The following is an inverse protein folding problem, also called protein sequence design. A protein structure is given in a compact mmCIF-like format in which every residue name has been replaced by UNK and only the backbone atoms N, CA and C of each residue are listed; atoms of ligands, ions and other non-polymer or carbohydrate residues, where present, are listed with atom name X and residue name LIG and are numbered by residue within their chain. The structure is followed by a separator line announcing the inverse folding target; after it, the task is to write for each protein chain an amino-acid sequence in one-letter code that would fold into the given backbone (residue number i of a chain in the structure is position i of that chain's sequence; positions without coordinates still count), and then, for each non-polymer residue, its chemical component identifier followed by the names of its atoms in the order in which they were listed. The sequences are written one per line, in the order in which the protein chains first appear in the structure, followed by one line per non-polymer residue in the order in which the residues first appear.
data_IF_641471799635
#
_entry.id   IF_641471799635
#
_cell.length_a   1.000
_cell.length_b   1.000
_cell.length_c   1.000
_cell.angle_alpha   90.00
_cell.angle_beta   90.00
_cell.angle_gamma   90.00
#
_symmetry.space_group_name_H-M   'P 1'
#
loop_
_entity.id
_entity.type
_entity.pdbx_description
1 polymer ?
#
# COMPACT_ATOMS: atom_id res chain seq x y z
N UNK A 1 6.08 15.31 9.94
CA UNK A 1 5.59 16.04 9.39
C UNK A 1 3.97 15.66 9.57
N UNK A 2 3.47 14.67 9.49
CA UNK A 2 1.81 14.60 10.08
C UNK A 2 1.00 15.01 11.71
N UNK A 3 2.45 15.42 12.60
CA UNK A 3 2.51 15.48 13.72
C UNK A 3 1.83 17.39 13.52
N UNK A 4 3.23 18.03 12.69
CA UNK A 4 3.17 18.86 12.28
C UNK A 4 1.98 19.67 11.71
N UNK A 5 1.36 18.89 11.25
CA UNK A 5 0.34 19.12 10.32
C UNK A 5 -1.10 19.40 11.24
N UNK A 6 -0.85 18.61 12.54
CA UNK A 6 -2.19 18.28 13.18
C UNK A 6 -2.03 19.50 14.27
N UNK A 7 -1.06 20.05 14.55
CA UNK A 7 -0.66 21.65 15.16
C UNK A 7 -1.04 22.46 14.11
N UNK A 8 -0.92 23.01 13.64
CA UNK A 8 -0.65 23.86 12.80
C UNK A 8 -2.47 24.94 12.33
N UNK A 9 -3.54 24.47 12.39
CA UNK A 9 -4.15 24.82 11.89
C UNK A 9 -5.93 23.83 12.30
N UNK A 10 -6.57 24.53 11.87
CA UNK A 10 -8.05 24.00 12.22
C UNK A 10 -8.15 21.83 11.26
N UNK A 11 -8.31 20.81 11.94
CA UNK A 11 -8.20 19.86 11.55
C UNK A 11 -9.00 20.01 9.98
N UNK A 12 -8.54 20.01 8.75
CA UNK A 12 -9.08 20.23 7.86
C UNK A 12 -9.71 18.89 8.02
N UNK A 13 -10.98 18.61 7.19
CA UNK A 13 -11.88 17.57 7.74
C UNK A 13 -12.27 16.89 6.35
N UNK A 14 -10.64 16.11 5.41
CA UNK A 14 -10.92 16.24 4.62
C UNK A 14 -10.86 14.38 4.38
N UNK A 15 -10.36 13.78 5.93
CA UNK A 15 -10.04 12.50 6.30
C UNK A 15 -8.95 12.23 5.06
N UNK A 16 -8.31 10.78 5.90
CA UNK A 16 -7.20 10.12 5.41
C UNK A 16 -7.16 9.83 3.73
N UNK A 17 -8.43 9.99 3.61
CA UNK A 17 -8.25 9.37 1.95
C UNK A 17 -8.24 10.79 0.72
N UNK A 18 -8.23 12.29 1.91
CA UNK A 18 -8.23 13.28 0.62
C UNK A 18 -9.14 13.60 -0.77
N UNK A 19 -10.15 13.21 -0.19
CA UNK A 19 -11.07 13.19 -1.39
C UNK A 19 -11.76 14.68 -2.19
N UNK A 20 -10.56 14.32 -2.97
CA UNK A 20 -11.39 16.17 -3.85
C UNK A 20 -12.93 15.92 -4.31
N UNK A 21 -13.57 17.65 -4.54
CA UNK A 21 -12.67 18.81 -4.36
C UNK A 21 -12.98 19.43 -2.72
N UNK A 22 -13.09 18.27 -1.43
CA UNK A 22 -12.55 19.10 -0.61
C UNK A 22 -11.11 19.01 0.18
N UNK A 23 -10.92 18.34 -0.21
CA UNK A 23 -8.94 18.27 -0.06
C UNK A 23 -8.51 19.58 -1.12
N UNK A 24 -9.06 19.87 -2.09
CA UNK A 24 -8.38 21.39 -3.08
C UNK A 24 -8.95 22.29 -2.07
N UNK A 25 -10.11 22.33 -0.97
CA UNK A 25 -11.22 23.70 -0.61
C UNK A 25 -10.21 24.52 0.05
N UNK A 26 -9.81 26.14 -0.20
CA UNK A 26 -8.69 26.82 0.31
C UNK A 26 -9.19 26.98 1.77
N UNK A 27 -9.93 26.50 2.65
CA UNK A 27 -10.00 26.13 4.06
C UNK A 27 -8.97 25.88 4.58
N UNK A 28 -7.96 24.77 4.19
CA UNK A 28 -6.74 24.19 5.32
C UNK A 28 -5.14 23.79 4.28
N UNK A 29 -5.26 25.27 3.29
CA UNK A 29 -4.17 24.00 2.28
C UNK A 29 -2.83 24.24 2.46
N UNK A 30 -2.38 24.61 3.34
CA UNK A 30 -0.77 24.15 4.23
C UNK A 30 -0.84 23.12 4.81
N UNK A 31 -1.77 22.09 5.84
CA UNK A 31 -2.28 21.20 6.58
C UNK A 31 -2.44 19.84 5.25
N UNK A 32 -3.34 20.33 4.43
CA UNK A 32 -2.94 19.14 3.53
C UNK A 32 -1.73 18.70 2.43
N UNK A 33 -1.28 19.99 2.26
CA UNK A 33 0.22 20.28 1.50
C UNK A 33 1.50 19.23 2.20
N UNK A 34 1.12 19.62 3.49
CA UNK A 34 2.03 18.33 4.66
C UNK A 34 1.30 17.18 4.49
N UNK A 35 0.31 16.91 4.47
CA UNK A 35 -0.34 15.51 4.51
C UNK A 35 0.61 14.75 3.21
N UNK A 36 0.20 15.58 2.36
CA UNK A 36 0.57 15.24 1.21
C UNK A 36 2.11 14.74 1.25
N UNK A 37 2.75 15.88 1.21
CA UNK A 37 4.15 15.57 1.46
C UNK A 37 4.95 14.37 2.20
N UNK A 38 4.13 14.02 3.50
CA UNK A 38 4.19 12.64 4.22
C UNK A 38 4.07 11.31 3.71
N UNK A 39 2.78 11.82 2.76
CA UNK A 39 2.05 10.39 1.98
C UNK A 39 3.69 10.52 1.42
N UNK A 40 4.08 11.22 -0.10
CA UNK A 40 4.82 10.78 -0.96
C UNK A 40 6.19 10.30 -0.05
N UNK A 41 7.01 10.84 0.94
CA UNK A 41 7.80 10.54 1.92
C UNK A 41 8.37 9.06 1.82
N UNK A 42 6.91 8.77 2.61
CA UNK A 42 6.47 7.38 3.16
C UNK A 42 6.23 6.52 2.13
N UNK A 43 5.81 6.66 0.81
CA UNK A 43 5.44 6.23 -0.22
C UNK A 43 6.84 5.59 -0.87
N UNK A 44 7.95 6.66 -0.96
CA UNK A 44 9.66 6.70 -1.57
C UNK A 44 9.84 5.59 -0.87
N UNK A 45 10.21 5.28 0.53
CA UNK A 45 10.37 4.80 1.73
C UNK A 45 10.07 2.93 1.55
N UNK A 46 8.43 2.96 1.76
CA UNK A 46 8.16 1.93 1.72
C UNK A 46 8.12 0.92 0.09
N UNK A 47 8.42 1.67 -0.69
CA UNK A 47 8.90 1.59 -2.34
C UNK A 47 10.53 0.72 -2.41
N UNK A 48 11.63 1.53 -1.47
CA UNK A 48 12.70 1.39 -1.87
C UNK A 48 12.66 0.24 -0.37
N UNK A 49 12.25 0.05 0.45
CA UNK A 49 11.95 -0.90 1.47
C UNK A 49 11.49 -2.55 0.41
N UNK A 50 10.48 -2.08 -0.24
CA UNK A 50 9.93 -3.50 -0.76
C UNK A 50 10.78 -3.81 -1.58
N UNK A 51 11.39 -3.27 -2.39
CA UNK A 51 13.00 -3.73 -3.53
C UNK A 51 13.88 -4.57 -2.35
N UNK A 52 14.23 -4.21 -1.67
CA UNK A 52 15.09 -4.60 -0.64
C UNK A 52 14.50 -6.06 -0.01
N UNK A 53 13.53 -6.25 0.13
CA UNK A 53 13.14 -7.27 1.03
C UNK A 53 13.07 -8.33 -0.50
N UNK A 54 12.35 -7.81 -1.27
CA UNK A 54 12.04 -8.83 -2.49
C UNK A 54 13.96 -9.23 -3.32
N UNK A 55 14.62 -8.52 -3.27
CA UNK A 55 16.26 -8.71 -3.32
C UNK A 55 16.31 -9.75 -2.49
N UNK A 56 16.54 -9.35 -1.68
CA UNK A 56 16.92 -10.53 -0.13
C UNK A 56 16.43 -11.78 -0.24
N UNK A 57 14.64 -11.83 -0.55
CA UNK A 57 14.11 -12.67 -0.16
C UNK A 57 13.87 -13.78 -1.88
N UNK A 58 14.19 -13.37 -2.71
CA UNK A 58 14.31 -14.02 -4.14
C UNK A 58 15.96 -14.18 -4.41
N UNK A 59 16.84 -13.22 -4.02
CA UNK A 59 18.46 -13.54 -4.82
C UNK A 59 19.23 -13.71 -3.31
N UNK A 60 18.70 -13.71 -2.45
CA UNK A 60 19.92 -13.96 -1.23
C UNK A 60 19.21 -15.04 -0.52
N UNK A 61 19.44 -15.99 -0.80
CA UNK A 61 19.29 -17.04 -0.31
C UNK A 61 20.57 -18.43 0.10
N UNK A 62 20.57 -18.89 1.10
CA UNK A 62 21.71 -19.47 1.32
C UNK A 62 21.73 -20.91 0.13
N UNK A 63 22.67 -21.61 -0.33
CA UNK A 63 22.80 -22.52 -1.33
C UNK A 63 22.20 -23.30 -0.78
N UNK A 64 21.15 -24.25 -1.44
CA UNK A 64 20.23 -25.41 -1.34
C UNK A 64 19.17 -24.83 -1.15
N UNK A 65 18.99 -23.57 -0.97
CA UNK A 65 17.52 -23.49 -0.10
C UNK A 65 16.43 -22.64 -1.70
N UNK A 66 15.76 -23.64 -2.50
CA UNK A 66 14.82 -23.00 -3.75
C UNK A 66 13.58 -22.44 -3.04
N UNK A 67 12.82 -21.92 -3.81
CA UNK A 67 11.63 -21.31 -3.25
C UNK A 67 10.41 -22.13 -2.57
N UNK A 68 10.44 -23.69 -3.15
CA UNK A 68 9.59 -24.43 -2.71
C UNK A 68 10.08 -25.17 -1.48
N UNK A 69 10.87 -24.63 -0.75
CA UNK A 69 11.69 -25.10 0.66
C UNK A 69 11.58 -24.06 1.83
N UNK A 70 11.48 -23.00 1.65
CA UNK A 70 10.98 -21.76 2.66
C UNK A 70 9.66 -22.03 3.16
N UNK A 71 9.54 -21.65 4.05
CA UNK A 71 8.40 -21.19 5.02
C UNK A 71 7.37 -20.52 4.60
N UNK A 72 6.15 -20.49 5.15
CA UNK A 72 5.39 -19.77 4.61
C UNK A 72 5.02 -18.58 4.82
N UNK A 73 5.65 -17.81 6.19
CA UNK A 73 5.96 -16.42 6.32
C UNK A 73 7.18 -16.03 5.32
N UNK A 74 8.06 -16.52 5.27
CA UNK A 74 8.68 -15.96 3.75
C UNK A 74 7.86 -15.98 2.22
N UNK A 75 7.05 -16.86 2.29
CA UNK A 75 6.06 -16.65 0.88
C UNK A 75 5.36 -15.25 1.18
N UNK A 76 4.75 -15.46 2.51
CA UNK A 76 3.90 -14.06 2.57
C UNK A 76 4.14 -12.77 2.70
N UNK A 77 5.74 -12.45 2.78
CA UNK A 77 6.50 -11.72 2.85
C UNK A 77 7.44 -11.20 1.28
N UNK A 78 7.19 -12.42 0.48
CA UNK A 78 7.86 -12.30 -0.95
C UNK A 78 6.25 -11.80 -1.51
N UNK A 79 5.01 -11.87 -1.65
CA UNK A 79 4.12 -11.78 -1.94
C UNK A 79 3.69 -10.20 -2.20
N UNK A 80 3.02 -9.52 -0.39
CA UNK A 80 2.68 -8.78 0.20
C UNK A 80 4.25 -7.49 -0.74
N UNK A 81 5.35 -7.64 -1.18
CA UNK A 81 6.46 -6.53 -1.45
C UNK A 81 6.09 -6.75 -3.22
N UNK A 82 6.09 -8.11 -3.70
CA UNK A 82 5.61 -7.79 -4.83
C UNK A 82 4.33 -7.07 -5.47
N UNK A 83 3.21 -7.04 -4.42
CA UNK A 83 2.02 -6.16 -4.62
C UNK A 83 2.60 -5.13 -4.20
N UNK A 84 3.16 -4.45 -3.19
CA UNK A 84 3.47 -3.32 -2.98
C UNK A 84 4.52 -2.31 -4.11
N UNK A 85 4.92 -3.16 -4.81
CA UNK A 85 5.68 -2.71 -6.01
C UNK A 85 5.31 -1.94 -7.27
N UNK A 86 3.89 -2.87 -7.33
CA UNK A 86 3.23 -2.58 -7.99
C UNK A 86 1.73 -1.70 -7.79
N UNK A 87 1.69 -1.31 -6.89
CA UNK A 87 0.27 -0.37 -5.94
C UNK A 87 1.01 0.68 -5.84
N UNK A 88 2.09 0.92 -5.41
CA UNK A 88 2.92 1.94 -4.53
C UNK A 88 3.19 3.35 -6.03
N UNK A 89 3.33 2.65 -7.45
CA UNK A 89 3.37 3.70 -8.10
C UNK A 89 1.97 4.35 -8.41
N UNK A 90 0.73 3.85 -8.71
CA UNK A 90 -0.44 4.59 -8.80
C UNK A 90 -0.70 5.04 -7.81
N UNK A 91 -0.35 4.68 -6.60
CA UNK A 91 -0.89 5.86 -5.56
C UNK A 91 0.04 6.78 -5.55
N UNK A 92 1.51 7.26 -6.00
CA UNK A 92 2.50 8.53 -6.30
C UNK A 92 1.65 9.24 -7.26
N UNK A 93 1.17 8.63 -8.57
CA UNK A 93 0.46 9.00 -9.47
C UNK A 93 -0.69 9.69 -9.18
N UNK A 94 -1.81 8.95 -8.27
CA UNK A 94 -3.05 9.76 -7.95
C UNK A 94 -2.30 10.86 -7.13
N UNK A 95 -1.50 11.06 -5.71
CA UNK A 95 -1.30 11.74 -4.92
C UNK A 95 -0.61 13.31 -6.11
N UNK A 96 -0.12 12.94 -7.14
CA UNK A 96 0.89 13.50 -8.39
C UNK A 96 0.04 14.86 -8.77
N UNK A 97 -1.22 14.17 -9.08
CA UNK A 97 -2.43 14.27 -9.83
C UNK A 97 -3.26 15.62 -8.73
N UNK A 98 -2.96 15.39 -7.64
CA UNK A 98 -3.97 15.86 -6.60
C UNK A 98 -2.48 17.09 -6.27
N UNK A 99 -1.53 16.96 -5.96
CA UNK A 99 -0.85 18.56 -5.95
C UNK A 99 -0.77 18.85 -7.38
N UNK A 100 -1.13 18.60 -8.25
CA UNK A 100 -1.05 19.46 -9.68
C UNK A 100 -2.33 20.51 -9.99
N UNK A 101 -3.58 19.61 -9.26
CA UNK A 101 -4.60 20.43 -8.79
C UNK A 101 -3.94 21.81 -8.01
N UNK A 102 -3.64 21.51 -6.83
CA UNK A 102 -3.68 22.43 -5.52
C UNK A 102 -2.50 23.17 -6.13
N UNK A 103 -1.20 22.92 -6.71
CA UNK A 103 0.29 23.80 -6.53
C UNK A 103 -0.22 24.36 -7.72
N UNK A 104 -0.93 24.06 -8.99
CA UNK A 104 -0.27 24.19 -10.14
C UNK A 104 -1.68 24.68 -10.51
N UNK A 105 -2.93 25.04 -10.06
CA UNK A 105 -4.06 25.20 -10.06
C UNK A 105 -4.97 24.57 -11.97
N UNK A 106 -4.38 23.23 -12.11
CA UNK A 106 -4.55 22.18 -12.61
C UNK A 106 -6.19 21.97 -12.49
N UNK A 107 -7.12 21.12 -13.73
CA UNK A 107 -8.08 21.09 -13.73
C UNK A 107 -8.89 19.41 -13.43
N UNK A 108 -7.93 18.99 -13.38
CA UNK A 108 -8.04 17.45 -13.36
C UNK A 108 -9.43 16.97 -12.23
N UNK A 109 -9.52 17.83 -11.27
CA UNK A 109 -10.49 16.85 -10.58
C UNK A 109 -11.48 18.13 -10.15
N UNK A 110 -11.93 18.83 -11.09
CA UNK A 110 -13.46 19.76 -11.33
C UNK A 110 -13.81 19.94 -12.31
N UNK A 111 -14.88 19.18 -11.90
CA UNK A 111 -16.47 18.86 -12.49
C UNK A 111 -16.63 20.01 -13.19
N UNK A 112 -17.12 21.51 -12.97
CA UNK A 112 -16.82 22.49 -13.64
C UNK A 112 -16.39 22.79 -14.66
N UNK A 113 -15.26 22.45 -14.75
CA UNK A 113 -14.43 22.33 -16.31
C UNK A 113 -13.80 21.29 -16.10
N UNK A 114 -14.80 20.07 -16.83
CA UNK A 114 -14.80 18.30 -17.39
C UNK A 114 -13.84 17.54 -16.47
N UNK A 115 -13.58 17.97 -15.24
CA UNK A 115 -12.47 17.50 -14.41
C UNK A 115 -13.50 15.76 -13.68
N UNK A 116 -12.95 15.29 -13.48
CA UNK A 116 -13.93 14.06 -12.69
C UNK A 116 -12.66 13.72 -11.28
N UNK A 117 -13.91 14.12 -10.18
CA UNK A 117 -13.20 13.51 -8.39
C UNK A 117 -12.88 11.97 -8.32
N UNK A 118 -14.00 11.40 -9.19
CA UNK A 118 -14.06 9.86 -9.18
C UNK A 118 -13.27 8.95 -9.60
N UNK A 119 -12.36 9.71 -10.68
CA UNK A 119 -11.24 8.91 -10.80
C UNK A 119 -10.04 9.27 -10.18
N UNK A 120 -10.18 10.34 -9.46
CA UNK A 120 -9.18 9.71 -8.19
C UNK A 120 -9.59 9.04 -7.26
N UNK A 121 -10.67 8.78 -6.47
CA UNK A 121 -11.30 7.55 -5.88
C UNK A 121 -10.89 6.32 -6.53
N UNK A 122 -10.98 5.66 -7.98
CA UNK A 122 -10.60 5.22 -8.56
C UNK A 122 -9.14 4.39 -8.42
N UNK A 123 -8.33 5.34 -8.48
CA UNK A 123 -7.03 5.04 -8.21
C UNK A 123 -6.56 5.32 -6.80
N UNK A 124 -6.99 5.84 -6.34
CA UNK A 124 -6.50 5.85 -4.75
C UNK A 124 -7.08 4.27 -4.22
N UNK A 125 -8.27 3.65 -4.88
CA UNK A 125 -8.43 2.71 -4.73
C UNK A 125 -7.96 1.46 -4.90
N UNK A 126 -7.72 1.64 -6.33
CA UNK A 126 -6.73 0.72 -6.50
C UNK A 126 -5.37 0.12 -5.26
N UNK A 127 -5.06 1.01 -4.91
CA UNK A 127 -3.87 1.24 -4.16
C UNK A 127 -4.41 0.79 -2.83
N UNK A 128 -5.59 1.23 -2.08
CA UNK A 128 -6.04 1.52 -0.56
C UNK A 128 -6.48 -0.17 -0.67
N UNK A 129 -7.21 -1.09 -1.31
CA UNK A 129 -7.82 -1.97 -1.12
C UNK A 129 -6.54 -3.19 -1.01
N UNK A 130 -5.67 -3.53 -1.71
CA UNK A 130 -4.65 -4.16 -1.90
C UNK A 130 -3.65 -4.16 -0.55
N UNK A 131 -3.75 -2.60 -0.03
CA UNK A 131 -2.99 -2.06 1.06
C UNK A 131 -3.22 -2.78 2.27
N UNK A 132 -5.30 -3.19 2.61
CA UNK A 132 -5.17 -3.88 3.60
C UNK A 132 -5.01 -5.50 3.19
N UNK A 133 -4.88 -5.89 2.12
CA UNK A 133 -4.31 -7.57 2.36
C UNK A 133 -2.97 -7.49 2.62
N UNK A 134 -2.19 -6.20 2.22
CA UNK A 134 -0.84 -6.73 2.49
C UNK A 134 -0.45 -6.20 4.11
N UNK A 135 -1.79 -5.97 4.72
CA UNK A 135 -1.24 -5.89 6.57
C UNK A 135 -1.94 -7.08 6.64
N UNK A 136 -2.67 -7.94 6.51
CA UNK A 136 -3.06 -8.99 6.84
C UNK A 136 -2.51 -10.63 6.60
N UNK A 137 -1.79 -10.50 5.35
CA UNK A 137 -0.94 -11.82 4.81
C UNK A 137 0.10 -12.05 5.56
N UNK A 138 0.97 -10.99 6.14
CA UNK A 138 1.74 -11.59 7.17
C UNK A 138 1.20 -12.30 8.27
N UNK A 139 0.01 -11.48 8.31
CA UNK A 139 -0.15 -12.57 9.73
C UNK A 139 -1.12 -13.95 9.93
N UNK A 140 -1.22 -14.52 8.05
CA UNK A 140 -1.49 -15.52 7.94
C UNK A 140 -0.04 -16.12 7.86
N UNK A 141 0.75 -16.06 7.06
CA UNK A 141 2.28 -16.77 7.79
C UNK A 141 2.61 -17.04 8.96
N UNK A 142 2.47 -15.86 9.81
CA UNK A 142 2.76 -15.93 11.36
C UNK A 142 2.16 -17.06 12.03
N UNK A 143 0.49 -16.32 12.27
CA UNK A 143 -0.47 -17.45 12.85
C UNK A 143 0.13 -19.25 12.53
N UNK A 144 -0.40 -18.77 11.42
CA UNK A 144 -0.07 -20.79 10.75
C UNK A 144 0.94 -21.82 11.10
N UNK A 145 1.92 -20.58 11.56
CA UNK A 145 3.44 -21.27 11.34
C UNK A 145 3.64 -21.45 12.89
N UNK A 146 3.03 -20.35 13.84
CA UNK A 146 3.37 -20.38 15.35
C UNK A 146 1.99 -21.71 15.79
N UNK A 147 0.65 -21.61 14.71
CA UNK A 147 -0.27 -23.42 15.44
C UNK A 147 0.82 -24.76 15.39
N UNK A 148 1.16 -24.48 13.91
CA UNK A 148 1.60 -25.63 13.24
C UNK A 148 2.92 -26.31 14.50
N UNK A 149 4.01 -25.32 15.15
CA UNK A 149 4.57 -25.59 15.69
C UNK A 149 4.16 -25.81 17.48
N UNK A 150 3.41 -24.95 18.08
CA UNK A 150 2.30 -25.78 18.82
C UNK A 150 1.34 -27.40 18.55
N UNK A 151 1.23 -27.23 17.65
CA UNK A 151 1.06 -28.58 17.31
C UNK A 151 1.80 -30.04 17.16
N UNK A 152 3.22 -29.50 17.43
CA UNK A 152 4.18 -30.30 17.25
C UNK A 152 4.55 -30.74 15.33
N UNK A 153 3.97 -30.37 14.81
CA UNK A 153 4.38 -29.93 13.19
C UNK A 153 5.44 -29.11 12.76
N UNK A 154 6.19 -29.67 12.15
CA UNK A 154 7.35 -29.17 11.61
C UNK A 154 7.34 -28.30 10.27
N UNK A 155 5.92 -28.63 9.59
CA UNK A 155 5.64 -28.30 8.09
C UNK A 155 4.30 -27.69 8.60
N UNK A 156 3.49 -26.80 8.09
CA UNK A 156 2.06 -26.14 7.76
C UNK A 156 1.54 -26.96 7.37
N UNK A 157 0.40 -27.84 7.49
CA UNK A 157 -0.81 -28.69 6.33
C UNK A 157 -1.03 -27.80 5.59
N UNK A 158 -1.11 -28.53 4.30
CA UNK A 158 -1.42 -27.71 3.15
C UNK A 158 -0.56 -26.37 2.69
N UNK A 159 0.78 -26.38 2.72
CA UNK A 159 1.35 -25.31 2.55
C UNK A 159 1.52 -25.24 1.46
N UNK A 160 1.56 -25.40 0.80
CA UNK A 160 1.82 -24.83 -1.17
C UNK A 160 0.25 -24.47 -1.46
N UNK A 161 -0.81 -24.65 -1.00
CA UNK A 161 -2.12 -24.39 -1.05
C UNK A 161 -2.67 -23.07 -0.34
N UNK A 162 -1.69 -22.98 0.88
CA UNK A 162 -1.67 -21.68 1.32
C UNK A 162 -1.40 -20.50 0.64
N UNK A 163 -0.19 -20.35 0.07
CA UNK A 163 0.86 -20.22 -0.45
C UNK A 163 0.13 -19.71 -1.93
N UNK A 164 -0.70 -20.45 -2.44
CA UNK A 164 -1.64 -20.38 -3.86
C UNK A 164 -3.01 -19.58 -3.22
N UNK A 165 -3.47 -20.00 -2.33
CA UNK A 165 -4.52 -18.63 -1.31
C UNK A 165 -3.94 -17.19 -1.65
N UNK A 166 -2.81 -17.32 -0.82
CA UNK A 166 -2.55 -15.55 -0.53
C UNK A 166 -1.96 -14.95 -1.96
N UNK A 167 -1.88 -15.90 -2.79
CA UNK A 167 -1.46 -15.43 -4.24
C UNK A 167 -2.53 -14.49 -5.04
N UNK A 168 -3.53 -15.81 -5.05
CA UNK A 168 -4.74 -15.67 -5.34
C UNK A 168 -5.68 -14.19 -4.97
N UNK A 169 -5.56 -14.07 -3.43
CA UNK A 169 -6.08 -12.73 -2.75
C UNK A 169 -5.24 -12.01 -3.27
N UNK A 170 -4.35 -12.14 -3.51
CA UNK A 170 -3.08 -10.63 -3.55
C UNK A 170 -3.93 -10.06 -5.25
N UNK A 171 -3.63 -11.40 -6.08
CA UNK A 171 -3.90 -10.71 -7.33
C UNK A 171 -5.53 -10.41 -7.11
N UNK A 172 -6.74 -10.56 -7.25
CA UNK A 172 -8.09 -10.99 -7.06
C UNK A 172 -8.26 -9.50 -6.64
N UNK A 173 -7.48 -9.47 -5.27
CA UNK A 173 -7.72 -7.94 -4.67
C UNK A 173 -6.90 -6.56 -5.25
N UNK A 174 -6.27 -6.78 -6.32
CA UNK A 174 -6.31 -6.19 -7.17
C UNK A 174 -7.31 -5.53 -7.88
N UNK A 175 -7.92 -5.94 -8.87
CA UNK A 175 -9.32 -5.78 -9.33
C UNK A 175 -10.36 -5.12 -8.51
N UNK A 176 -10.41 -4.77 -7.64
CA UNK A 176 -10.98 -3.71 -7.17
C UNK A 176 -11.19 -2.12 -7.16
#
# INVERSE_FOLDING_TARGET
IILVAGVTEFPGGAGWTLYPPLSISLTAPLQVSLIIKSLVINGVSSFISSMNFYSTLSGMRCPGTGLGTIYLFPWAILIIFTLLILVLPVLTGTIGILVSDICFNTIYMDPAFGGDPVLYQHFFWFFGHPEVYILIIPAFGVISQILAGIAGNIIVYGDPSMVLAMGCISILGSFV
#
